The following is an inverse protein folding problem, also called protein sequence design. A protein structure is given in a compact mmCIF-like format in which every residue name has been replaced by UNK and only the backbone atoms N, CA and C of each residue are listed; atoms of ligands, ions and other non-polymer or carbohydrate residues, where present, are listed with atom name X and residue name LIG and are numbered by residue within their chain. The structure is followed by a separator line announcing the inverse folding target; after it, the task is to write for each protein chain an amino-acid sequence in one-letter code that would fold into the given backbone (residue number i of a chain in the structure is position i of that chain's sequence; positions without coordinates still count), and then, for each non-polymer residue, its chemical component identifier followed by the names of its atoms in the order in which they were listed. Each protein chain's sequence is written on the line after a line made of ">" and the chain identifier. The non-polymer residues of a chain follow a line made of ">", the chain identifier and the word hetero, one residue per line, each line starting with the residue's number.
data_IF_260950292244
#
_entry.id   IF_260950292244
#
_cell.length_a   1.000
_cell.length_b   1.000
_cell.length_c   1.000
_cell.angle_alpha   90.00
_cell.angle_beta   90.00
_cell.angle_gamma   90.00
#
_symmetry.space_group_name_H-M   'P 1'
#
loop_
_entity.id
_entity.type
_entity.pdbx_description
1 polymer ?
#
# COMPACT_ATOMS: atom_id res chain seq x y z
N UNK A 1 -2.70 -4.85 22.69
CA UNK A 1 -1.83 -4.10 21.90
C UNK A 1 -2.24 -2.64 21.27
N UNK A 2 -3.81 -2.38 20.71
CA UNK A 2 -3.85 -1.47 20.44
C UNK A 2 -3.96 -0.37 20.73
N UNK A 3 -3.96 0.05 21.93
CA UNK A 3 -4.11 1.23 22.91
C UNK A 3 -3.01 1.99 22.68
N UNK A 4 -1.35 1.32 22.40
CA UNK A 4 -0.49 2.26 22.16
C UNK A 4 -0.46 3.27 20.88
N UNK A 5 -0.90 2.40 19.96
CA UNK A 5 -1.04 2.80 18.65
C UNK A 5 -1.39 4.37 18.30
N UNK A 6 -2.47 4.27 19.23
CA UNK A 6 -3.23 5.19 18.51
C UNK A 6 -3.25 6.46 19.79
N UNK A 7 -2.24 6.40 20.63
CA UNK A 7 -1.56 7.83 21.81
C UNK A 7 -0.18 8.31 21.19
N UNK A 8 0.80 7.34 20.86
CA UNK A 8 2.01 8.04 19.85
C UNK A 8 1.96 7.87 18.87
N UNK A 9 1.32 7.30 17.93
CA UNK A 9 1.22 7.03 16.72
C UNK A 9 2.56 6.77 16.39
N UNK A 10 2.79 5.06 17.22
CA UNK A 10 3.75 4.26 17.03
C UNK A 10 3.59 3.16 15.95
N UNK A 11 4.57 2.37 15.38
CA UNK A 11 4.18 1.72 14.62
C UNK A 11 5.26 0.39 14.10
N UNK A 12 4.76 -0.44 13.91
CA UNK A 12 6.12 -1.81 13.69
C UNK A 12 6.81 -1.54 12.15
N UNK A 13 7.51 -1.99 12.34
CA UNK A 13 8.80 -2.22 10.78
C UNK A 13 7.46 -3.02 9.74
N UNK A 14 7.70 -1.98 8.77
CA UNK A 14 6.97 -2.60 7.62
C UNK A 14 5.25 -2.79 7.63
N UNK A 15 4.53 -1.92 8.78
CA UNK A 15 3.49 -1.60 8.66
C UNK A 15 2.87 -0.93 7.06
N UNK A 16 3.57 -0.07 7.09
CA UNK A 16 2.52 0.55 5.85
C UNK A 16 2.74 -0.12 4.90
N UNK A 17 3.70 -0.99 4.30
CA UNK A 17 3.97 -1.91 3.31
C UNK A 17 3.02 -3.02 3.49
N UNK A 18 3.08 -3.46 4.46
CA UNK A 18 1.90 -4.36 5.02
C UNK A 18 0.57 -3.84 5.13
N UNK A 19 0.18 -2.67 5.01
CA UNK A 19 -1.34 -2.22 5.21
C UNK A 19 -1.75 -1.90 3.51
N UNK A 20 -0.31 -1.39 2.89
CA UNK A 20 -0.62 -0.90 1.39
C UNK A 20 -0.72 -2.51 0.49
N UNK A 21 0.17 -3.64 1.11
CA UNK A 21 -0.32 -4.75 0.47
C UNK A 21 -1.58 -5.67 0.82
N UNK A 22 -2.28 -5.08 1.47
CA UNK A 22 -3.43 -5.38 1.92
C UNK A 22 -4.77 -4.83 1.33
N UNK A 23 -4.30 -3.54 1.23
CA UNK A 23 -5.23 -2.70 0.58
C UNK A 23 -5.04 -2.09 -1.07
N UNK A 24 -3.90 -1.74 -1.72
CA UNK A 24 -3.95 -1.61 -2.77
C UNK A 24 -4.53 -2.33 -3.84
N UNK A 25 -5.27 -3.36 -3.75
CA UNK A 25 -6.10 -4.26 -5.11
C UNK A 25 -7.30 -3.13 -5.03
N UNK A 26 -7.64 -3.06 -4.10
CA UNK A 26 -8.89 -2.80 -3.90
C UNK A 26 -8.97 -0.57 -4.12
N UNK A 27 -7.73 -0.24 -3.75
CA UNK A 27 -7.85 1.35 -4.05
C UNK A 27 -6.78 1.64 -5.18
N UNK A 28 -6.04 0.71 -5.49
CA UNK A 28 -5.05 1.07 -6.80
C UNK A 28 -4.99 -0.02 -7.61
N UNK A 29 -5.02 -1.31 -7.87
CA UNK A 29 -4.81 -2.17 -8.68
C UNK A 29 -6.35 -2.30 -9.17
N UNK A 30 -7.15 -2.74 -8.78
CA UNK A 30 -9.07 -2.74 -9.37
C UNK A 30 -9.06 -1.48 -10.24
N UNK A 31 -8.77 -0.45 -10.02
CA UNK A 31 -9.15 0.75 -10.62
C UNK A 31 -8.43 1.27 -11.53
N UNK A 32 -6.89 0.86 -11.49
CA UNK A 32 -6.11 0.58 -12.72
C UNK A 32 -6.24 0.34 -13.79
N UNK A 33 -6.43 -1.10 -13.38
CA UNK A 33 -7.02 -2.36 -14.27
C UNK A 33 -8.30 -2.07 -14.84
N UNK A 34 -8.87 -1.58 -14.58
CA UNK A 34 -10.45 -1.31 -15.14
C UNK A 34 -10.36 -0.50 -16.15
N UNK A 35 -9.10 0.67 -15.49
CA UNK A 35 -9.15 1.85 -16.65
C UNK A 35 -8.36 1.50 -17.54
N UNK A 36 -7.37 0.64 -17.72
CA UNK A 36 -6.38 -0.20 -18.69
C UNK A 36 -7.32 -1.22 -19.40
N UNK A 37 -8.18 -1.89 -18.95
CA UNK A 37 -9.45 -2.52 -19.60
C UNK A 37 -9.99 -2.11 -20.49
N UNK A 38 -10.74 -0.75 -19.96
CA UNK A 38 -11.50 0.23 -20.90
C UNK A 38 -10.60 0.60 -21.94
N UNK A 39 -9.49 1.26 -21.73
CA UNK A 39 -8.77 1.84 -22.49
C UNK A 39 -8.05 0.78 -23.61
N UNK A 40 -7.81 -0.15 -23.48
CA UNK A 40 -7.40 -1.24 -24.16
C UNK A 40 -8.69 -2.19 -25.25
N UNK A 41 -9.70 -1.69 -24.74
CA UNK A 41 -11.63 -2.56 -25.08
C UNK A 41 -11.07 -3.84 -24.74
N UNK A 42 -10.22 -4.31 -23.85
CA UNK A 42 -9.80 -5.91 -23.15
C UNK A 42 -9.83 -5.79 -21.62
N UNK A 43 -10.90 -6.58 -21.17
CA UNK A 43 -10.83 -7.08 -19.84
C UNK A 43 -10.23 -8.02 -19.21
N UNK A 44 -9.33 -8.84 -19.83
CA UNK A 44 -8.17 -9.33 -19.51
C UNK A 44 -7.09 -8.50 -18.20
N UNK A 45 -6.82 -7.04 -19.40
CA UNK A 45 -6.54 -5.93 -18.71
C UNK A 45 -6.47 -5.73 -17.36
N UNK A 46 -7.66 -6.29 -16.37
CA UNK A 46 -8.00 -5.76 -15.49
C UNK A 46 -6.96 -6.65 -14.28
N UNK A 47 -6.14 -7.92 -14.95
CA UNK A 47 -5.43 -8.66 -13.73
C UNK A 47 -4.38 -8.04 -14.22
N UNK A 48 -3.56 -6.94 -15.10
CA UNK A 48 -2.60 -6.42 -15.20
C UNK A 48 -2.68 -5.01 -14.01
N UNK A 49 -3.58 -4.53 -13.54
CA UNK A 49 -3.70 -3.54 -12.64
C UNK A 49 -3.17 -3.74 -11.38
N UNK A 50 -3.32 -5.43 -11.12
CA UNK A 50 -2.68 -5.49 -9.97
C UNK A 50 -1.52 -5.92 -9.67
N UNK A 51 -0.42 -6.28 -10.70
CA UNK A 51 0.99 -5.82 -10.49
C UNK A 51 1.09 -4.77 -10.36
N UNK A 52 0.92 -4.11 -11.04
CA UNK A 52 0.79 -1.98 -11.46
C UNK A 52 0.92 -1.52 -9.88
N UNK A 53 -0.79 -1.74 -9.44
CA UNK A 53 -1.06 -1.37 -8.26
C UNK A 53 -0.38 -1.78 -6.53
N UNK A 54 0.44 -2.47 -7.05
CA UNK A 54 1.38 -3.65 -5.87
C UNK A 54 2.31 -3.18 -5.70
N UNK A 55 2.85 -2.60 -6.89
CA UNK A 55 4.29 -2.39 -7.17
C UNK A 55 4.32 -0.37 -6.85
N UNK A 56 2.64 0.21 -7.16
CA UNK A 56 2.76 1.36 -6.36
C UNK A 56 2.53 1.65 -5.28
N UNK A 57 1.54 0.94 -4.87
CA UNK A 57 1.39 0.46 -2.97
C UNK A 57 2.93 0.37 -2.70
N UNK A 58 3.74 -0.80 -2.75
CA UNK A 58 4.55 -1.10 -1.92
C UNK A 58 5.47 0.11 -1.93
N UNK A 59 5.60 1.11 -2.91
CA UNK A 59 6.40 2.13 -2.91
C UNK A 59 6.31 3.09 -1.73
N UNK A 60 4.70 3.55 -1.75
CA UNK A 60 3.70 4.37 -0.51
C UNK A 60 4.04 3.92 0.14
N UNK A 61 4.37 2.64 0.26
CA UNK A 61 4.45 1.87 1.83
C UNK A 61 5.89 1.59 2.56
N UNK A 62 6.65 1.89 1.63
CA UNK A 62 8.60 2.10 1.99
C UNK A 62 8.93 3.50 2.10
N UNK A 63 8.01 4.58 1.22
CA UNK A 63 8.03 6.41 1.72
C UNK A 63 7.30 6.45 2.91
N UNK A 64 6.47 5.97 3.24
CA UNK A 64 5.45 5.84 4.65
C UNK A 64 6.52 5.44 5.84
N UNK A 65 7.08 4.43 5.99
CA UNK A 65 7.50 3.37 6.62
C UNK A 65 8.92 4.25 6.90
N UNK A 66 9.75 4.83 6.42
CA UNK A 66 10.69 5.85 5.59
C UNK A 66 10.39 6.91 6.71
N UNK A 67 9.40 7.40 6.52
CA UNK A 67 9.14 8.42 7.16
C UNK A 67 8.48 8.36 8.98
N UNK A 68 8.14 7.39 9.03
CA UNK A 68 7.51 7.12 9.98
C UNK A 68 9.15 6.40 11.31
N UNK A 69 10.35 6.41 10.56
CA UNK A 69 11.59 6.17 11.31
C UNK A 69 12.07 6.98 11.39
N UNK A 70 12.03 7.57 10.31
CA UNK A 70 12.66 9.26 10.32
C UNK A 70 12.11 10.48 12.07
N UNK A 71 11.10 9.93 11.93
CA UNK A 71 9.96 10.50 12.99
C UNK A 71 9.93 10.29 14.08
N UNK A 72 10.82 8.98 14.58
CA UNK A 72 11.12 8.08 15.40
C UNK A 72 9.73 7.39 15.81
N UNK A 73 9.17 6.97 15.22
CA UNK A 73 7.62 6.49 15.42
C UNK A 73 7.58 4.64 14.93
N UNK A 74 8.98 4.12 14.78
CA UNK A 74 9.10 3.28 14.31
C UNK A 74 9.63 2.58 15.53
N UNK A 75 9.13 1.35 15.99
CA UNK A 75 9.18 0.39 16.93
C UNK A 75 10.41 -0.77 16.36
N UNK A 76 11.80 -0.96 17.40
CA UNK A 76 12.55 -1.98 16.75
C UNK A 76 12.66 -3.38 16.98
N UNK A 77 11.41 -3.54 16.91
CA UNK A 77 11.02 -4.81 17.59
C UNK A 77 10.35 -5.50 15.97
#
# INVERSE_FOLDING_TARGET
>A
MVYIEKKHKIFPQKYYQNLWLANDMTIIGLPLGLIFGMLIDNIAFLAVGIPLGMSIGIAIGINLDNKAQKEGRQMDF
#
